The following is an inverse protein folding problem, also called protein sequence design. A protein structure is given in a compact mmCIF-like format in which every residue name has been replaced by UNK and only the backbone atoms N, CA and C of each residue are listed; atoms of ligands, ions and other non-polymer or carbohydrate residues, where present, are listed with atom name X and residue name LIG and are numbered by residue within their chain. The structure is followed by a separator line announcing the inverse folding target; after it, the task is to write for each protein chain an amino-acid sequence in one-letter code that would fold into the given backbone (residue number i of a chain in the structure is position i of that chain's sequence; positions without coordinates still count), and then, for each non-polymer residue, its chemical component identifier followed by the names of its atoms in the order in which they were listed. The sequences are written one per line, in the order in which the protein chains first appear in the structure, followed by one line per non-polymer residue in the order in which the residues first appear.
data_IF_103352623687
#
_entry.id   IF_103352623687
#
_cell.length_a   1.000
_cell.length_b   1.000
_cell.length_c   1.000
_cell.angle_alpha   90.00
_cell.angle_beta   90.00
_cell.angle_gamma   90.00
#
_symmetry.space_group_name_H-M   'P 1'
#
loop_
_entity.id
_entity.type
_entity.pdbx_description
1 polymer ?
#
# COMPACT_ATOMS: atom_id res chain seq x y z
N UNK A 1 -2.51 -27.65 18.22
CA UNK A 1 -1.97 -26.66 17.40
C UNK A 1 -0.29 -26.05 17.47
N UNK A 2 0.24 -26.94 16.35
CA UNK A 2 1.67 -27.38 16.07
C UNK A 2 2.35 -25.75 16.84
N UNK A 3 3.79 -26.01 17.42
CA UNK A 3 4.26 -25.40 17.58
C UNK A 3 4.96 -24.10 16.28
N UNK A 4 5.27 -25.43 15.69
CA UNK A 4 5.39 -24.58 13.97
C UNK A 4 4.57 -23.27 13.76
N UNK A 5 3.08 -23.69 13.49
CA UNK A 5 2.43 -22.86 13.51
C UNK A 5 2.24 -21.35 14.32
N UNK A 6 2.17 -21.54 15.77
CA UNK A 6 2.29 -20.56 16.78
C UNK A 6 3.85 -19.50 16.20
N UNK A 7 5.26 -20.23 16.04
CA UNK A 7 6.01 -19.48 15.09
C UNK A 7 5.96 -18.82 14.13
N UNK A 8 4.92 -19.47 12.93
CA UNK A 8 4.71 -18.81 11.85
C UNK A 8 4.13 -17.38 11.85
N UNK A 9 2.55 -17.91 12.86
CA UNK A 9 2.33 -16.51 13.00
C UNK A 9 3.00 -15.38 13.84
N UNK A 10 3.65 -16.06 15.12
CA UNK A 10 4.18 -14.69 15.73
C UNK A 10 5.19 -13.93 14.42
N UNK A 11 6.23 -14.87 13.53
CA UNK A 11 7.02 -14.08 12.69
C UNK A 11 6.32 -12.93 11.39
N UNK A 12 4.95 -13.84 11.36
CA UNK A 12 4.10 -13.00 10.25
C UNK A 12 3.52 -11.42 11.34
N UNK A 13 3.05 -11.77 12.28
CA UNK A 13 2.82 -10.80 13.03
C UNK A 13 3.94 -9.89 12.99
N UNK A 14 5.09 -9.96 13.53
CA UNK A 14 6.15 -9.40 13.72
C UNK A 14 6.73 -8.48 12.58
N UNK A 15 6.90 -9.21 11.25
CA UNK A 15 7.21 -8.60 9.92
C UNK A 15 6.07 -7.11 9.54
N UNK A 16 4.42 -7.90 9.66
CA UNK A 16 3.32 -6.81 9.65
C UNK A 16 3.48 -5.86 10.37
N UNK A 17 3.66 -5.65 11.83
CA UNK A 17 4.22 -4.44 12.85
C UNK A 17 5.48 -4.06 12.72
N UNK A 18 6.52 -4.68 11.84
CA UNK A 18 7.68 -3.61 11.06
C UNK A 18 7.61 -2.73 10.47
N UNK A 19 6.74 -3.58 9.18
CA UNK A 19 6.05 -2.73 8.05
C UNK A 19 5.24 -1.54 8.63
N UNK A 20 4.51 -1.69 9.72
CA UNK A 20 3.48 -0.57 9.81
C UNK A 20 4.13 0.51 10.28
N UNK A 21 4.78 -0.09 11.35
CA UNK A 21 6.05 1.20 11.75
C UNK A 21 6.98 1.55 11.38
N UNK A 22 7.68 1.00 10.08
CA UNK A 22 8.35 1.57 9.07
C UNK A 22 7.59 2.53 8.40
N UNK A 23 6.60 2.36 7.87
CA UNK A 23 5.98 3.41 6.92
C UNK A 23 5.44 4.58 7.64
N UNK A 24 4.97 4.66 8.95
CA UNK A 24 4.50 5.39 9.56
C UNK A 24 5.61 6.48 10.09
N UNK A 25 7.00 6.07 10.44
CA UNK A 25 8.23 6.76 10.03
C UNK A 25 8.83 7.30 9.00
N UNK A 26 8.40 6.46 7.75
CA UNK A 26 8.26 6.98 6.67
C UNK A 26 7.56 8.29 6.39
N UNK A 27 6.07 8.26 6.70
CA UNK A 27 5.05 9.45 6.51
C UNK A 27 5.79 10.68 7.72
N UNK A 28 6.14 10.43 8.72
CA UNK A 28 6.57 11.08 9.95
C UNK A 28 7.76 12.21 8.93
N UNK A 29 8.63 11.22 8.52
CA UNK A 29 9.93 12.14 7.79
C UNK A 29 9.49 12.65 6.31
N UNK A 30 8.08 12.50 6.28
CA UNK A 30 7.74 13.98 5.19
C UNK A 30 7.33 13.00 3.85
N UNK A 31 7.75 11.64 3.69
CA UNK A 31 7.60 10.89 2.56
C UNK A 31 5.83 11.01 2.54
N UNK A 32 5.75 11.32 0.97
CA UNK A 32 3.92 10.63 0.37
C UNK A 32 3.63 9.68 -0.60
N UNK A 33 2.67 8.91 -0.38
CA UNK A 33 1.99 8.54 -1.62
C UNK A 33 1.03 8.59 -2.12
N UNK A 34 1.00 8.73 -3.44
CA UNK A 34 -0.02 9.20 -4.45
C UNK A 34 0.02 8.29 -5.81
N UNK A 35 -1.56 8.59 -5.81
CA UNK A 35 -2.09 7.42 -7.12
C UNK A 35 -2.31 8.46 -8.31
N UNK A 36 -1.70 7.85 -9.08
CA UNK A 36 -1.67 8.62 -10.67
C UNK A 36 -3.22 8.34 -11.47
N UNK A 37 -3.83 9.59 -11.58
CA UNK A 37 -5.15 9.40 -11.85
C UNK A 37 -5.21 9.53 -13.32
N UNK A 38 -4.55 10.60 -13.78
CA UNK A 38 -4.42 10.78 -15.45
C UNK A 38 -3.66 10.42 -16.58
N UNK A 39 -3.83 10.61 -17.56
CA UNK A 39 -2.21 10.39 -18.65
C UNK A 39 -1.46 11.56 -19.13
N UNK A 40 -1.57 12.46 -18.27
CA UNK A 40 -0.25 13.51 -18.78
C UNK A 40 1.07 13.52 -18.38
N UNK A 41 0.81 12.60 -17.01
CA UNK A 41 2.57 12.24 -16.85
C UNK A 41 2.76 10.40 -17.64
N UNK A 42 2.14 10.09 -19.06
CA UNK A 42 2.19 9.11 -19.33
C UNK A 42 3.80 8.75 -20.44
N UNK A 43 4.30 8.20 -20.52
CA UNK A 43 5.68 7.70 -20.64
C UNK A 43 6.68 7.62 -19.43
N UNK A 44 6.54 8.56 -18.56
CA UNK A 44 7.29 8.23 -17.31
C UNK A 44 6.58 7.76 -16.14
N UNK A 45 5.44 7.82 -16.28
CA UNK A 45 4.38 7.45 -14.94
C UNK A 45 2.73 7.05 -15.23
N UNK A 46 2.53 5.86 -15.65
CA UNK A 46 1.17 5.42 -15.77
C UNK A 46 -0.33 5.94 -15.28
N UNK A 47 -1.12 5.97 -15.55
CA UNK A 47 -2.49 5.53 -14.67
C UNK A 47 -2.37 4.04 -13.97
N UNK A 48 -2.83 5.07 -12.17
CA UNK A 48 -2.87 3.86 -11.81
C UNK A 48 -1.55 3.01 -11.04
N UNK A 49 -0.75 3.52 -11.85
CA UNK A 49 1.06 3.72 -10.60
C UNK A 49 0.40 4.46 -9.70
N UNK A 50 1.31 4.29 -7.98
CA UNK A 50 1.42 4.07 -7.14
C UNK A 50 2.70 5.22 -6.77
N UNK A 51 2.93 6.82 -7.10
CA UNK A 51 4.00 6.81 -6.71
C UNK A 51 4.43 7.71 -5.24
N UNK A 52 5.88 7.22 -4.91
CA UNK A 52 6.51 7.49 -3.59
C UNK A 52 7.22 9.08 -3.63
N UNK A 53 6.94 10.05 -3.13
CA UNK A 53 7.16 10.94 -3.20
C UNK A 53 8.21 11.45 -1.79
N UNK A 54 9.55 11.98 -2.09
CA UNK A 54 10.55 12.11 -1.03
C UNK A 54 10.03 13.69 -0.75
N UNK A 55 10.62 14.15 0.75
CA UNK A 55 10.23 15.44 0.98
C UNK A 55 10.89 16.55 -0.04
N UNK A 56 10.56 17.82 -0.27
CA UNK A 56 10.84 18.80 -1.57
C UNK A 56 12.24 19.19 -0.57
N UNK A 57 13.71 19.10 -1.22
CA UNK A 57 14.81 19.89 -1.00
C UNK A 57 14.33 21.36 -1.24
N UNK A 58 15.68 22.10 -0.35
CA UNK A 58 15.59 23.42 -0.67
C UNK A 58 15.61 24.18 -1.67
N UNK A 59 16.38 22.85 -2.70
CA UNK A 59 17.01 23.30 -3.99
C UNK A 59 16.23 22.11 -5.21
N UNK A 60 15.31 22.85 -6.42
CA UNK A 60 14.37 21.39 -7.13
C UNK A 60 15.68 22.07 -8.45
N UNK A 61 15.69 20.51 -9.35
CA UNK A 61 16.31 20.49 -10.73
C UNK A 61 15.36 20.73 -11.86
N UNK A 62 15.52 21.52 -12.67
CA UNK A 62 14.80 21.27 -13.87
C UNK A 62 14.56 19.85 -14.23
N UNK A 63 13.55 19.16 -14.69
CA UNK A 63 13.69 18.17 -14.99
C UNK A 63 12.94 16.72 -14.08
N UNK A 64 13.11 17.53 -12.85
CA UNK A 64 12.31 16.75 -11.97
C UNK A 64 10.75 16.49 -11.44
N UNK A 65 9.93 15.34 -11.53
CA UNK A 65 8.89 15.45 -11.30
C UNK A 65 8.44 15.42 -10.00
N UNK A 66 7.38 16.45 -9.73
CA UNK A 66 6.81 16.91 -8.59
C UNK A 66 5.67 16.66 -8.42
N UNK A 67 5.07 16.48 -6.72
CA UNK A 67 3.90 16.62 -7.11
C UNK A 67 3.76 17.94 -5.71
N UNK A 68 2.53 19.01 -6.67
CA UNK A 68 2.05 20.07 -5.72
C UNK A 68 0.73 20.02 -5.76
N UNK A 69 0.32 21.56 -5.43
CA UNK A 69 -1.22 21.97 -4.85
C UNK A 69 -1.14 23.06 -5.86
N UNK A 70 -2.04 22.67 -6.69
CA UNK A 70 -2.17 24.22 -8.04
C UNK A 70 -3.32 25.03 -7.78
N UNK A 71 -4.37 24.93 -6.87
CA UNK A 71 -4.86 26.24 -6.30
C UNK A 71 -4.78 26.17 -4.35
N UNK A 72 -3.86 25.84 -4.02
CA UNK A 72 -3.34 26.21 -2.42
C UNK A 72 -4.43 25.00 -1.91
N UNK A 73 -5.70 24.33 -1.94
CA UNK A 73 -6.50 23.52 -1.74
C UNK A 73 -5.99 22.34 -1.83
N UNK A 74 -6.48 21.55 -0.53
CA UNK A 74 -5.51 20.47 0.05
C UNK A 74 -5.35 19.13 -1.28
N UNK A 75 -7.28 19.06 -1.85
CA UNK A 75 -7.92 18.03 -2.77
C UNK A 75 -7.20 18.40 -4.15
N UNK A 76 -5.91 19.69 -4.26
CA UNK A 76 -5.96 19.86 -5.83
C UNK A 76 -4.55 19.61 -6.05
N UNK A 77 -4.33 18.36 -6.50
CA UNK A 77 -3.03 17.65 -6.13
C UNK A 77 -2.72 17.64 -7.29
N UNK A 78 -1.23 17.58 -8.35
CA UNK A 78 -1.08 18.04 -9.47
C UNK A 78 0.48 17.29 -9.44
N UNK A 79 0.52 16.31 -10.24
CA UNK A 79 2.17 15.90 -10.15
C UNK A 79 2.75 15.98 -11.77
N UNK A 80 3.12 16.68 -11.73
CA UNK A 80 3.93 17.31 -13.54
C UNK A 80 5.73 17.59 -13.73
N UNK A 81 6.46 17.49 -14.23
CA UNK A 81 7.97 17.66 -14.50
C UNK A 81 7.76 19.28 -14.39
N UNK A 82 8.90 19.17 -14.11
CA UNK A 82 9.82 20.78 -13.72
C UNK A 82 10.34 21.05 -15.32
N UNK A 83 9.50 22.25 -15.98
CA UNK A 83 10.16 22.66 -17.39
C UNK A 83 11.30 23.84 -17.44
N UNK A 84 11.09 24.12 -16.31
CA UNK A 84 11.62 25.91 -15.96
C UNK A 84 11.73 26.17 -14.61
N UNK A 85 12.47 27.05 -14.00
CA UNK A 85 12.86 27.76 -12.86
C UNK A 85 13.47 29.22 -13.19
N UNK A 86 12.26 30.05 -12.96
CA UNK A 86 12.47 31.51 -12.53
C UNK A 86 12.04 32.52 -11.69
N UNK A 87 12.95 32.94 -11.02
CA UNK A 87 12.50 34.04 -10.11
C UNK A 87 11.27 33.84 -8.83
N UNK A 88 11.79 32.55 -8.69
CA UNK A 88 11.51 32.03 -7.19
C UNK A 88 10.25 30.88 -7.62
N UNK A 89 9.87 31.15 -8.81
CA UNK A 89 8.64 30.09 -9.33
C UNK A 89 9.12 29.34 -10.47
N UNK A 90 8.13 28.10 -10.57
CA UNK A 90 8.55 26.73 -10.77
C UNK A 90 7.40 26.61 -12.00
N UNK A 91 7.65 26.21 -13.32
CA UNK A 91 6.78 25.88 -14.62
C UNK A 91 7.34 24.61 -14.70
N UNK A 92 6.14 24.13 -14.79
CA UNK A 92 5.34 22.78 -14.82
C UNK A 92 4.75 22.02 -16.04
N UNK A 93 5.01 21.01 -16.75
CA UNK A 93 4.35 20.23 -17.88
C UNK A 93 4.19 18.81 -17.35
N UNK A 94 3.04 18.45 -17.87
CA UNK A 94 2.93 16.68 -18.24
C UNK A 94 3.59 16.69 -19.58
N UNK A 95 4.59 15.43 -18.89
CA UNK A 95 5.01 14.74 -20.51
C UNK A 95 4.71 14.25 -21.49
N UNK A 96 3.54 14.01 -21.37
CA UNK A 96 2.60 13.60 -22.19
C UNK A 96 1.84 14.82 -22.74
N UNK A 97 1.65 16.13 -22.25
CA UNK A 97 1.20 17.51 -22.86
C UNK A 97 2.19 18.38 -23.58
N UNK A 98 1.21 18.67 -25.20
CA UNK A 98 2.25 18.96 -25.69
C UNK A 98 2.82 20.80 -24.80
N UNK A 99 1.82 21.31 -24.58
CA UNK A 99 2.01 22.91 -23.79
C UNK A 99 2.14 22.91 -22.71
N UNK A 100 3.01 23.89 -21.97
CA UNK A 100 3.29 23.89 -20.44
C UNK A 100 2.34 24.58 -19.74
N UNK A 101 2.29 23.79 -18.31
CA UNK A 101 1.20 24.40 -17.75
C UNK A 101 0.42 25.92 -18.03
N UNK A 102 -0.58 26.45 -17.42
CA UNK A 102 -0.98 27.63 -17.91
C UNK A 102 -0.47 28.51 -16.23
N UNK A 103 -0.29 27.56 -15.14
CA UNK A 103 0.21 28.35 -13.80
C UNK A 103 1.53 28.54 -13.06
N UNK A 104 2.04 28.97 -12.86
CA UNK A 104 3.32 29.58 -11.82
C UNK A 104 3.13 28.69 -10.21
N UNK A 105 3.91 27.77 -10.45
CA UNK A 105 4.46 27.16 -8.65
C UNK A 105 5.15 28.20 -7.83
N UNK A 106 5.02 27.94 -6.71
CA UNK A 106 6.16 28.56 -5.75
C UNK A 106 6.12 27.03 -5.23
N UNK A 107 7.89 27.37 -4.87
CA UNK A 107 8.14 26.19 -3.61
C UNK A 107 7.30 25.72 -2.54
N UNK A 108 6.74 26.74 -1.76
CA UNK A 108 5.88 26.11 -0.72
C UNK A 108 4.50 25.01 -1.35
N UNK A 109 4.21 25.42 -2.54
CA UNK A 109 3.42 24.72 -3.05
C UNK A 109 3.63 23.23 -3.38
N UNK A 110 5.12 23.03 -3.56
CA UNK A 110 5.65 21.64 -3.57
C UNK A 110 5.12 20.67 -2.33
N UNK A 111 4.71 19.68 -2.54
CA UNK A 111 4.86 18.62 -1.91
C UNK A 111 5.92 17.63 -1.44
N UNK A 112 6.49 17.20 -2.63
CA UNK A 112 7.84 16.71 -2.69
C UNK A 112 7.92 16.06 -3.70
N UNK A 113 8.97 15.29 -4.25
CA UNK A 113 9.52 14.92 -5.66
C UNK A 113 9.82 13.95 -5.71
N UNK A 114 8.88 13.23 -6.94
CA UNK A 114 9.07 11.78 -6.94
C UNK A 114 10.41 11.03 -6.87
N UNK A 115 10.12 9.98 -6.16
CA UNK A 115 11.60 9.22 -5.91
C UNK A 115 11.32 7.83 -5.94
N UNK A 116 10.01 7.04 -6.07
CA UNK A 116 9.77 5.77 -6.23
C UNK A 116 8.59 5.64 -7.38
N UNK A 117 8.00 4.40 -8.16
CA UNK A 117 6.95 4.03 -8.83
C UNK A 117 6.90 2.83 -8.77
N UNK A 118 5.53 2.51 -8.18
CA UNK A 118 5.17 1.17 -8.08
C UNK A 118 3.96 0.93 -9.20
N UNK A 119 4.66 0.38 -10.05
CA UNK A 119 4.01 0.48 -11.25
C UNK A 119 2.26 -0.87 -11.40
N UNK A 120 1.01 0.04 -11.41
CA UNK A 120 -0.17 -0.22 -11.14
C UNK A 120 -0.94 -1.13 -9.60
N UNK A 121 -0.18 -0.45 -8.63
CA UNK A 121 -0.39 -0.70 -7.45
C UNK A 121 -1.46 0.28 -6.57
N UNK A 122 -1.91 1.25 -7.32
CA UNK A 122 -2.79 2.60 -7.09
C UNK A 122 -3.68 1.88 -7.58
N UNK A 123 -4.23 0.48 -8.13
CA UNK A 123 -5.22 -0.03 -8.27
C UNK A 123 -5.45 -1.48 -7.29
N UNK A 124 -4.86 -1.69 -6.88
CA UNK A 124 -4.66 -2.35 -5.54
C UNK A 124 -5.71 -1.34 -4.37
N UNK A 125 -5.07 -0.20 -4.33
CA UNK A 125 -5.26 0.56 -3.01
C UNK A 125 -6.47 1.12 -3.80
N UNK A 126 -7.27 1.36 -4.84
CA UNK A 126 -9.05 2.33 -5.18
C UNK A 126 -9.13 0.63 -4.88
N UNK A 127 -9.20 -0.66 -5.06
CA UNK A 127 -10.01 -1.86 -5.22
C UNK A 127 -10.51 -1.71 -3.32
N UNK A 128 -9.87 -1.56 -2.82
CA UNK A 128 -9.94 -1.85 -0.87
C UNK A 128 -10.52 -0.89 -0.32
N UNK A 129 -10.58 0.67 -1.16
CA UNK A 129 -11.37 1.86 -1.00
C UNK A 129 -12.75 1.91 -1.43
N UNK A 130 -12.89 1.00 -2.19
CA UNK A 130 -14.52 0.69 -2.57
C UNK A 130 -15.10 -0.30 -1.85
N UNK A 131 -17.00 0.09 -1.13
CA UNK A 131 -17.21 -0.90 -0.68
C UNK A 131 -17.32 -1.84 -1.12
N UNK A 132 -17.83 -2.28 -2.22
CA UNK A 132 -17.71 -3.60 -3.53
C UNK A 132 -15.90 -4.75 -3.35
N UNK A 133 -14.84 -3.85 -2.71
CA UNK A 133 -13.61 -4.45 -2.37
C UNK A 133 -13.59 -5.07 -1.24
N UNK A 134 -14.25 -4.03 -0.24
CA UNK A 134 -14.18 -4.82 0.83
C UNK A 134 -15.14 -5.85 1.59
N UNK A 135 -16.81 -6.14 0.80
CA UNK A 135 -17.15 -7.05 0.97
C UNK A 135 -16.48 -7.96 -0.22
N UNK A 136 -15.70 -7.73 -1.34
CA UNK A 136 -15.03 -9.12 -1.94
C UNK A 136 -13.56 -9.64 -0.22
N UNK A 137 -12.92 -8.64 -0.13
CA UNK A 137 -12.14 -8.94 1.03
C UNK A 137 -12.47 -9.92 1.73
N UNK A 138 -13.56 -9.09 2.68
CA UNK A 138 -14.43 -10.01 4.01
C UNK A 138 -14.81 -11.22 3.09
N UNK A 139 -15.53 -11.83 1.86
CA UNK A 139 -16.39 -12.80 1.64
C UNK A 139 -14.91 -13.90 1.22
N UNK A 140 -13.88 -13.41 0.70
CA UNK A 140 -12.61 -14.30 0.01
C UNK A 140 -11.97 -15.02 1.22
N UNK A 141 -11.83 -13.99 2.64
CA UNK A 141 -11.13 -14.31 3.95
C UNK A 141 -12.29 -15.66 4.46
N UNK A 142 -13.39 -15.16 4.16
CA UNK A 142 -14.38 -16.15 4.93
C UNK A 142 -14.48 -17.78 3.74
N UNK A 143 -14.70 -17.50 2.96
CA UNK A 143 -14.39 -18.31 2.22
C UNK A 143 -13.07 -19.43 1.97
N UNK A 144 -11.92 -18.74 2.62
CA UNK A 144 -10.71 -19.02 2.47
C UNK A 144 -10.63 -20.39 3.70
N UNK A 145 -11.29 -19.24 5.21
CA UNK A 145 -11.47 -19.95 6.23
C UNK A 145 -12.56 -21.52 6.46
N UNK A 146 -13.88 -21.42 5.70
CA UNK A 146 -14.22 -22.12 5.54
C UNK A 146 -13.84 -23.60 4.70
N UNK A 147 -12.77 -23.16 3.60
CA UNK A 147 -12.43 -24.00 2.88
C UNK A 147 -11.08 -24.74 4.00
N UNK A 148 -10.48 -24.13 4.52
CA UNK A 148 -9.23 -24.55 4.91
C UNK A 148 -10.28 -25.64 5.92
N UNK A 149 -11.26 -25.11 7.00
CA UNK A 149 -11.69 -25.55 7.91
C UNK A 149 -12.49 -27.15 7.14
N UNK A 150 -12.97 -27.20 6.02
CA UNK A 150 -13.28 -28.71 5.30
C UNK A 150 -12.28 -29.26 4.83
N UNK A 151 -10.95 -28.77 4.89
CA UNK A 151 -9.55 -29.81 4.00
C UNK A 151 -8.76 -29.87 5.25
N UNK A 152 -8.91 -29.46 6.46
CA UNK A 152 -8.14 -29.06 7.56
C UNK A 152 -8.96 -29.34 8.71
N UNK A 153 -9.73 -30.25 9.43
CA UNK A 153 -10.83 -30.08 9.94
C UNK A 153 -9.58 -30.48 11.69
N UNK A 154 -9.11 -29.50 12.45
CA UNK A 154 -8.69 -29.54 13.66
C UNK A 154 -9.22 -30.17 14.30
N UNK A 155 -10.65 -30.74 14.47
CA UNK A 155 -11.83 -31.25 15.38
C UNK A 155 -11.49 -32.97 14.97
N UNK A 156 -11.15 -33.35 14.03
CA UNK A 156 -10.76 -34.43 13.90
C UNK A 156 -9.81 -35.40 14.17
N UNK A 157 -8.74 -34.38 14.79
CA UNK A 157 -7.67 -34.80 15.72
C UNK A 157 -7.55 -34.35 17.27
N UNK A 158 -8.45 -33.89 17.57
CA UNK A 158 -8.79 -34.03 19.33
C UNK A 158 -9.91 -35.08 19.62
N UNK A 159 -10.95 -35.50 18.02
CA UNK A 159 -11.47 -36.80 18.43
C UNK A 159 -11.03 -38.00 18.67
N UNK A 160 -10.01 -38.06 17.85
CA UNK A 160 -9.28 -39.34 17.92
C UNK A 160 -8.16 -39.84 18.88
N UNK A 161 -7.48 -38.68 19.43
CA UNK A 161 -6.94 -38.26 20.83
C UNK A 161 -7.84 -38.63 21.89
N UNK A 162 -9.31 -38.42 22.11
CA UNK A 162 -9.74 -38.46 23.19
C UNK A 162 -10.62 -39.98 23.54
N UNK A 163 -10.59 -40.66 21.93
CA UNK A 163 -11.00 -41.89 22.25
C UNK A 163 -9.75 -42.71 22.44
N UNK A 164 -8.85 -42.51 21.77
CA UNK A 164 -7.50 -43.15 22.42
C UNK A 164 -7.47 -43.20 23.78
N UNK A 165 -7.57 -42.23 24.27
CA UNK A 165 -7.27 -42.47 25.81
C UNK A 165 -8.76 -42.89 26.74
N UNK A 166 -9.56 -43.11 26.29
CA UNK A 166 -10.55 -43.35 26.86
C UNK A 166 -10.67 -44.92 26.44
N UNK A 167 -10.01 -45.56 25.99
CA UNK A 167 -9.74 -46.99 25.31
C UNK A 167 -8.91 -47.42 26.18
N UNK A 168 -7.76 -46.68 26.49
CA UNK A 168 -6.66 -46.76 27.24
C UNK A 168 -7.17 -46.80 29.01
N UNK A 169 -7.94 -46.10 29.05
CA UNK A 169 -8.29 -46.20 30.45
C UNK A 169 -8.99 -47.29 30.54
N UNK A 170 -10.16 -47.41 29.96
CA UNK A 170 -11.13 -48.45 30.13
C UNK A 170 -10.35 -49.97 29.83
N UNK A 171 -9.35 -50.28 29.43
CA UNK A 171 -8.59 -51.44 29.25
C UNK A 171 -7.51 -51.87 30.44
N UNK A 172 -6.93 -50.24 31.21
CA UNK A 172 -6.58 -50.38 32.66
C UNK A 172 -7.38 -50.76 33.77
N UNK A 173 -8.69 -51.04 33.45
CA UNK A 173 -9.87 -50.76 34.23
C UNK A 173 -10.19 -52.45 34.38
N UNK A 174 -9.89 -53.47 33.21
CA UNK A 174 -10.75 -54.10 33.15
C UNK A 174 -9.60 -55.13 33.36
N UNK A 175 -8.38 -55.10 33.64
CA UNK A 175 -7.13 -55.81 34.04
C UNK A 175 -7.01 -55.90 35.63
#
# INVERSE_FOLDING_TARGET
MSIARRLMIGLFAMLLGAAIIGGVQLHRAGYRAYIIHTGSMTGALNTGDLIIDRPASSTLHIGEVITFLHSGQANDVVTHRIVSLNDGTIQTKGDANQVKDTWNIRHNQVKGVVATTIPKAGYVVYFFKQPAGDAAAVTGVLALILLYGLFFDPTAEVADTEQHVDETHRIAAEA
#
